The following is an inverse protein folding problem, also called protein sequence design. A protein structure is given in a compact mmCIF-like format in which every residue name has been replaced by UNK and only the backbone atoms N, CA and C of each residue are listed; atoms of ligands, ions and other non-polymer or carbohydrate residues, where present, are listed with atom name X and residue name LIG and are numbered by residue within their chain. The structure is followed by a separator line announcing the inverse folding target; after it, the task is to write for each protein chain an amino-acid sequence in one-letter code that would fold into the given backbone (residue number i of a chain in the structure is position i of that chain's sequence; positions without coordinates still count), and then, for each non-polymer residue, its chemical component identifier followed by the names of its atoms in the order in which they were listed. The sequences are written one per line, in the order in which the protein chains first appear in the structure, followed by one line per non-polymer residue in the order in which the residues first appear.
data_IF_720367511732
#
_entry.id   IF_720367511732
#
_cell.length_a   1.000
_cell.length_b   1.000
_cell.length_c   1.000
_cell.angle_alpha   90.00
_cell.angle_beta   90.00
_cell.angle_gamma   90.00
#
_symmetry.space_group_name_H-M   'P 1'
#
loop_
_entity.id
_entity.type
_entity.pdbx_description
1 polymer ?
#
# COMPACT_ATOMS: atom_id res chain seq x y z
N UNK A 1 3.69 -2.27 20.87
CA UNK A 1 3.47 -2.08 19.47
C UNK A 1 3.94 -0.95 18.96
N UNK A 2 5.08 -0.97 18.32
CA UNK A 2 5.96 0.11 17.35
C UNK A 2 5.36 0.40 16.33
N UNK A 3 5.25 1.52 15.94
CA UNK A 3 4.81 2.37 14.41
C UNK A 3 5.60 3.23 13.81
N UNK A 4 6.43 3.20 12.86
CA UNK A 4 6.68 4.24 12.33
C UNK A 4 6.39 4.16 10.79
N UNK A 5 5.60 5.56 10.31
CA UNK A 5 5.77 6.09 9.27
C UNK A 5 6.41 6.50 8.85
N UNK A 6 7.08 6.13 7.69
CA UNK A 6 8.29 6.97 6.63
C UNK A 6 7.42 7.44 5.64
N UNK A 7 7.59 8.88 5.43
CA UNK A 7 7.15 9.69 4.60
C UNK A 7 8.16 10.64 3.34
N UNK A 8 8.12 10.40 1.88
CA UNK A 8 9.20 10.90 1.09
C UNK A 8 8.84 11.81 0.43
N UNK A 9 8.71 13.19 0.88
CA UNK A 9 8.09 14.03 0.52
C UNK A 9 8.44 14.54 -0.75
N UNK A 10 9.53 14.48 -1.74
CA UNK A 10 9.51 14.39 -3.25
C UNK A 10 8.78 13.58 -4.13
N UNK A 11 8.48 12.44 -3.48
CA UNK A 11 7.59 11.58 -4.04
C UNK A 11 6.15 11.45 -3.69
N UNK A 12 5.61 12.37 -2.53
CA UNK A 12 4.77 11.93 -1.47
C UNK A 12 4.10 10.03 -1.35
N UNK A 13 5.27 9.67 -1.58
CA UNK A 13 4.63 8.06 -1.04
C UNK A 13 5.15 7.75 1.03
N UNK A 14 4.15 7.20 1.41
CA UNK A 14 4.28 6.86 2.64
C UNK A 14 4.19 4.90 3.01
N UNK A 15 5.36 4.62 3.24
CA UNK A 15 5.81 3.05 4.00
C UNK A 15 5.87 3.22 5.19
N UNK A 16 5.61 1.90 5.63
CA UNK A 16 5.34 1.54 7.03
C UNK A 16 6.30 0.69 7.71
N UNK A 17 6.87 0.75 8.99
CA UNK A 17 7.03 -0.49 9.51
C UNK A 17 6.20 -0.24 10.98
N UNK A 18 5.77 -1.67 11.25
CA UNK A 18 4.93 -2.25 12.32
C UNK A 18 5.92 -3.28 13.25
N UNK A 19 5.93 -3.55 14.34
CA UNK A 19 6.44 -4.43 15.46
C UNK A 19 5.61 -4.36 16.78
N UNK A 20 5.61 -5.94 16.92
CA UNK A 20 5.65 -6.09 17.93
C UNK A 20 6.89 -5.87 18.59
N UNK A 21 6.73 -5.00 19.83
CA UNK A 21 7.84 -4.98 21.21
C UNK A 21 8.05 -6.25 22.19
N UNK A 22 7.47 -6.83 22.21
CA UNK A 22 7.24 -7.87 23.07
C UNK A 22 8.18 -9.10 22.63
N UNK A 23 8.02 -9.53 21.06
CA UNK A 23 8.60 -10.56 20.50
C UNK A 23 9.46 -10.49 19.82
N UNK A 24 9.58 -8.74 19.27
CA UNK A 24 10.79 -8.22 18.34
C UNK A 24 10.55 -8.32 16.95
N UNK A 25 9.59 -9.16 16.48
CA UNK A 25 8.74 -9.39 15.16
C UNK A 25 8.46 -7.98 14.67
N UNK A 26 8.64 -7.78 13.75
CA UNK A 26 8.24 -6.85 12.62
C UNK A 26 7.87 -6.67 11.06
N UNK A 27 6.85 -5.86 10.47
CA UNK A 27 6.54 -5.94 9.24
C UNK A 27 7.19 -4.65 8.60
N UNK A 28 7.30 -4.56 7.40
CA UNK A 28 7.73 -3.48 6.34
C UNK A 28 6.41 -3.39 5.35
N UNK A 29 5.71 -2.39 5.08
CA UNK A 29 4.87 -2.19 3.79
C UNK A 29 5.15 -0.88 3.43
N UNK A 30 5.16 -1.50 2.04
CA UNK A 30 5.28 -0.76 0.87
C UNK A 30 6.93 -0.08 0.75
N UNK A 31 8.19 -0.89 1.25
CA UNK A 31 9.30 -0.20 0.96
C UNK A 31 9.56 0.55 -0.49
N UNK A 32 10.05 1.72 0.60
CA UNK A 32 11.15 2.75 -0.98
C UNK A 32 12.48 1.90 -1.05
N UNK A 33 13.09 2.28 -2.01
CA UNK A 33 14.51 1.53 -2.61
C UNK A 33 15.39 1.76 -2.05
N UNK A 34 15.45 3.05 -0.55
CA UNK A 34 16.15 3.28 -0.09
C UNK A 34 16.31 2.64 1.28
N UNK A 35 16.33 1.05 1.24
CA UNK A 35 15.93 0.61 2.61
C UNK A 35 16.39 0.87 3.82
N UNK A 36 17.75 1.54 3.88
CA UNK A 36 18.47 1.73 4.69
C UNK A 36 18.41 2.32 6.44
N UNK A 37 16.91 3.37 5.94
CA UNK A 37 16.16 3.60 7.18
C UNK A 37 15.55 2.49 8.21
N UNK A 38 14.93 1.44 7.22
CA UNK A 38 13.79 0.34 7.57
C UNK A 38 15.08 -0.38 8.58
N UNK A 39 16.56 -0.65 8.14
CA UNK A 39 17.33 -1.26 8.52
C UNK A 39 17.75 -0.76 10.23
N UNK A 40 18.03 0.86 10.54
CA UNK A 40 18.48 1.54 11.29
C UNK A 40 17.58 1.12 12.36
N UNK A 41 16.14 1.70 12.13
CA UNK A 41 14.86 1.96 12.82
C UNK A 41 14.82 0.21 13.44
N UNK A 42 14.50 -0.87 12.77
CA UNK A 42 14.52 -1.79 13.14
C UNK A 42 15.44 -2.39 14.19
N UNK A 43 17.08 -1.73 14.29
CA UNK A 43 18.16 -2.17 14.71
C UNK A 43 18.13 -1.15 16.23
N UNK A 44 17.84 -0.22 16.05
CA UNK A 44 17.55 0.80 16.81
C UNK A 44 15.88 0.10 17.72
N UNK A 45 15.31 -0.52 17.71
CA UNK A 45 13.98 -1.03 18.13
C UNK A 45 14.26 -2.03 18.42
N UNK A 46 15.24 -3.06 18.20
CA UNK A 46 15.32 -4.38 18.67
C UNK A 46 14.42 -5.13 18.25
N UNK A 47 13.81 -4.74 16.76
CA UNK A 47 12.96 -5.24 16.05
C UNK A 47 14.06 -6.17 14.61
N UNK A 48 12.81 -7.62 14.32
CA UNK A 48 13.36 -8.22 12.88
C UNK A 48 12.32 -8.12 12.53
N UNK A 49 12.68 -7.91 11.14
CA UNK A 49 11.70 -7.70 10.06
C UNK A 49 11.44 -8.84 9.31
N UNK A 50 10.17 -9.51 9.83
CA UNK A 50 9.71 -11.12 9.37
C UNK A 50 9.27 -11.16 7.53
N UNK A 51 8.53 -10.04 7.64
CA UNK A 51 7.79 -9.95 6.57
C UNK A 51 7.89 -8.53 5.51
N UNK A 52 8.06 -8.48 4.36
CA UNK A 52 7.81 -7.35 3.67
C UNK A 52 6.91 -7.68 2.88
N UNK A 53 5.63 -6.78 2.71
CA UNK A 53 4.42 -6.44 1.79
C UNK A 53 4.50 -5.80 1.26
N UNK A 54 3.65 -5.82 -0.25
CA UNK A 54 3.64 -4.99 -1.36
C UNK A 54 1.81 -5.03 -1.11
N UNK A 55 1.59 -3.44 -1.18
CA UNK A 55 -0.34 -3.90 -1.39
C UNK A 55 -0.29 -3.56 -2.88
N UNK A 56 -0.08 -3.54 -3.43
CA UNK A 56 0.16 -3.34 -5.28
C UNK A 56 1.32 -3.91 -5.79
N UNK A 57 0.94 -3.63 -6.86
CA UNK A 57 2.36 -3.12 -8.41
C UNK A 57 2.39 -1.45 -8.54
N UNK A 58 3.38 -1.24 -7.65
CA UNK A 58 3.76 0.19 -7.91
C UNK A 58 3.88 0.92 -8.91
N UNK A 59 3.20 2.06 -9.79
CA UNK A 59 3.50 2.54 -11.00
C UNK A 59 4.59 3.72 -11.05
N UNK A 60 4.52 4.49 -9.91
CA UNK A 60 4.93 5.64 -9.74
C UNK A 60 7.03 6.02 -9.59
N UNK A 61 7.25 4.81 -8.20
CA UNK A 61 8.53 4.61 -8.06
C UNK A 61 8.72 2.60 -7.89
N UNK A 62 9.87 2.67 -8.15
CA UNK A 62 10.91 1.67 -7.90
C UNK A 62 10.55 0.67 -6.22
N UNK A 63 10.04 -0.16 -5.89
CA UNK A 63 9.72 -0.72 -4.67
C UNK A 63 10.98 -1.04 -3.94
N UNK A 64 11.13 -1.66 -3.27
CA UNK A 64 12.57 -1.80 -2.09
C UNK A 64 12.53 -2.90 -1.81
N UNK A 65 11.71 -4.10 -1.89
CA UNK A 65 11.56 -5.53 -1.37
C UNK A 65 12.38 -6.39 -1.21
N UNK A 66 12.96 -6.46 -2.72
CA UNK A 66 14.25 -7.47 -3.23
C UNK A 66 15.21 -6.91 -2.34
N UNK A 67 15.86 -5.30 -2.31
CA UNK A 67 16.56 -4.81 -1.89
C UNK A 67 17.15 -4.80 -0.42
N UNK A 68 15.64 -4.43 0.43
CA UNK A 68 15.57 -5.26 1.94
C UNK A 68 15.78 -6.56 2.08
N UNK A 69 15.15 -7.28 1.23
CA UNK A 69 15.29 -9.12 1.70
C UNK A 69 16.85 -9.15 1.45
N UNK A 70 17.36 -8.89 0.51
CA UNK A 70 18.95 -8.78 -0.09
C UNK A 70 19.47 -8.41 1.16
N UNK A 71 19.25 -6.89 1.88
CA UNK A 71 19.85 -6.57 3.19
C UNK A 71 20.10 -7.36 4.25
N UNK A 72 18.58 -7.81 4.09
CA UNK A 72 18.24 -8.79 5.39
C UNK A 72 19.08 -10.11 5.18
N UNK A 73 19.75 -10.18 4.34
CA UNK A 73 19.97 -11.68 3.78
C UNK A 73 19.69 -12.37 3.31
N UNK A 74 18.31 -12.36 2.95
CA UNK A 74 17.14 -13.23 2.54
C UNK A 74 16.16 -13.82 3.78
N UNK A 75 16.40 -13.06 5.12
CA UNK A 75 15.78 -14.03 6.62
C UNK A 75 14.57 -13.28 6.51
N UNK A 76 14.28 -12.42 5.34
CA UNK A 76 12.45 -11.67 5.62
C UNK A 76 11.63 -12.34 4.44
N UNK A 77 10.28 -12.82 4.47
CA UNK A 77 9.30 -13.20 3.54
C UNK A 77 8.39 -12.53 2.95
N UNK A 78 8.90 -12.04 1.67
CA UNK A 78 8.39 -10.71 0.64
C UNK A 78 6.76 -11.74 -0.06
N UNK A 79 5.85 -10.50 0.62
CA UNK A 79 4.37 -11.52 0.56
C UNK A 79 3.87 -10.54 -0.35
N UNK A 80 3.25 -10.61 -1.73
CA UNK A 80 2.51 -9.76 -2.43
C UNK A 80 0.89 -10.75 -2.60
N UNK A 81 0.12 -9.65 -3.74
CA UNK A 81 -0.95 -10.49 -4.18
C UNK A 81 -0.77 -11.30 -4.67
N UNK A 82 -1.70 -12.59 -4.84
CA UNK A 82 -1.79 -13.37 -5.30
C UNK A 82 -3.15 -13.30 -6.53
N UNK A 83 -4.06 -12.11 -6.56
CA UNK A 83 -4.87 -11.30 -7.63
C UNK A 83 -4.33 -11.27 -8.33
N UNK A 84 -5.45 -10.68 -9.88
CA UNK A 84 -5.08 -9.93 -11.14
C UNK A 84 -5.12 -11.09 -11.95
N UNK A 85 -4.49 -12.11 -11.58
CA UNK A 85 -4.52 -13.21 -12.83
C UNK A 85 -2.83 -12.72 -12.77
N UNK A 86 -2.12 -13.95 -14.31
CA UNK A 86 -1.13 -13.87 -14.78
C UNK A 86 -0.45 -12.73 -14.82
N UNK A 87 -1.10 -11.96 -15.06
CA UNK A 87 -0.18 -10.80 -15.95
C UNK A 87 0.35 -9.66 -14.77
N UNK A 88 -0.50 -10.40 -13.73
CA UNK A 88 -0.28 -9.34 -12.21
C UNK A 88 0.87 -10.05 -11.04
N UNK A 89 1.35 -11.56 -11.51
CA UNK A 89 1.98 -12.22 -11.14
C UNK A 89 3.62 -11.53 -10.67
N UNK A 90 4.09 -11.29 -9.43
CA UNK A 90 5.32 -10.91 -9.20
C UNK A 90 6.15 -12.09 -8.37
N UNK A 91 6.97 -12.84 -9.75
CA UNK A 91 7.72 -13.80 -9.69
C UNK A 91 8.90 -14.11 -8.82
N UNK A 92 9.06 -12.95 -8.21
CA UNK A 92 10.27 -13.17 -7.11
C UNK A 92 9.81 -12.80 -5.56
N UNK A 93 8.49 -12.56 -5.98
CA UNK A 93 7.94 -12.87 -4.33
C UNK A 93 7.77 -14.37 -3.41
N UNK A 94 8.09 -14.57 -2.19
CA UNK A 94 8.33 -15.65 -1.45
C UNK A 94 6.73 -15.63 -1.47
N UNK A 95 5.86 -15.24 -1.10
CA UNK A 95 4.31 -15.86 -0.76
C UNK A 95 3.15 -14.92 -1.54
N UNK A 96 2.17 -15.35 -2.60
CA UNK A 96 0.98 -14.76 -2.47
C UNK A 96 0.22 -14.89 -1.22
N UNK A 97 -0.65 -13.92 -1.48
CA UNK A 97 -1.91 -13.58 -0.46
C UNK A 97 -2.78 -13.40 -1.23
N UNK A 98 -4.02 -14.28 -0.26
CA UNK A 98 -5.38 -14.12 -0.97
C UNK A 98 -6.23 -13.47 0.03
N UNK A 99 -7.37 -13.07 -0.66
CA UNK A 99 -8.48 -12.17 0.42
C UNK A 99 -8.97 -13.56 1.62
N UNK A 100 -8.54 -12.75 2.91
CA UNK A 100 -9.00 -13.52 4.30
C UNK A 100 -7.60 -14.17 5.09
N UNK A 101 -6.59 -14.38 4.18
CA UNK A 101 -5.00 -14.71 4.85
C UNK A 101 -5.02 -13.82 5.68
N UNK A 102 -4.06 -14.42 7.00
CA UNK A 102 -4.02 -13.76 7.99
C UNK A 102 -2.16 -13.77 8.38
N UNK A 103 -1.83 -12.78 8.49
CA UNK A 103 0.27 -12.91 8.97
C UNK A 103 0.19 -12.31 10.42
N UNK A 104 1.22 -12.86 11.26
CA UNK A 104 1.42 -12.94 12.56
C UNK A 104 2.75 -12.09 12.94
N UNK A 105 2.53 -11.21 13.41
CA UNK A 105 3.50 -10.12 13.87
C UNK A 105 3.61 -10.08 15.12
N UNK A 106 4.15 -11.23 15.92
CA UNK A 106 3.86 -11.47 17.06
C UNK A 106 2.47 -11.31 17.87
N UNK A 107 2.20 -10.49 18.92
CA UNK A 107 0.70 -10.07 19.20
C UNK A 107 -0.16 -9.35 17.99
N UNK A 108 0.59 -9.07 16.60
CA UNK A 108 -0.04 -8.52 15.85
C UNK A 108 -0.44 -9.32 15.00
N UNK A 109 -2.17 -9.20 14.36
CA UNK A 109 -2.43 -9.93 13.19
C UNK A 109 -3.07 -9.05 11.84
N UNK A 110 -2.20 -8.99 10.96
CA UNK A 110 -2.62 -8.59 9.76
C UNK A 110 -3.64 -9.41 8.68
N UNK A 111 -4.84 -9.09 8.55
CA UNK A 111 -5.87 -9.59 7.48
C UNK A 111 -5.95 -9.12 6.54
N UNK A 112 -5.35 -9.67 5.31
CA UNK A 112 -5.48 -9.32 3.57
C UNK A 112 -7.07 -9.25 3.16
N UNK A 113 -7.34 -7.87 2.75
CA UNK A 113 -8.71 -7.73 1.92
C UNK A 113 -8.47 -7.13 0.24
N UNK A 114 -9.02 -8.09 -0.58
CA UNK A 114 -8.68 -7.63 -2.25
C UNK A 114 -9.62 -6.52 -2.10
N UNK A 115 -9.36 -5.61 -2.43
CA UNK A 115 -9.46 -3.96 -2.67
C UNK A 115 -9.21 -3.58 -4.00
N UNK A 116 -9.94 -4.45 -5.50
CA UNK A 116 -9.04 -3.80 -6.49
C UNK A 116 -9.94 -3.08 -7.39
N UNK A 117 -9.06 -2.00 -7.92
CA UNK A 117 -9.97 -0.95 -8.85
C UNK A 117 -8.44 0.11 -9.23
N UNK A 118 -7.68 0.80 -8.21
CA UNK A 118 -6.65 0.81 -8.54
C UNK A 118 -5.88 0.53 -9.21
N UNK A 119 -5.54 -1.21 -8.67
CA UNK A 119 -5.30 -2.31 -9.86
C UNK A 119 -5.65 -3.15 -9.25
N UNK A 120 -5.96 -4.50 -10.15
CA UNK A 120 -6.70 -5.56 -10.31
C UNK A 120 -6.48 -6.48 -9.25
N UNK A 121 -5.08 -6.21 -8.67
CA UNK A 121 -4.66 -7.49 -7.50
C UNK A 121 -4.43 -7.19 -6.30
N UNK A 122 -5.27 -5.15 -6.17
CA UNK A 122 -4.57 -4.69 -5.39
C UNK A 122 -5.43 -5.16 -3.82
N UNK A 123 -4.17 -5.37 -2.94
CA UNK A 123 -5.20 -5.79 -1.79
C UNK A 123 -4.77 -4.54 -0.11
N UNK A 124 -5.33 -4.32 0.44
CA UNK A 124 -4.62 -3.61 1.85
C UNK A 124 -4.83 -5.05 3.16
N UNK A 125 -4.10 -4.53 4.05
CA UNK A 125 -3.91 -5.25 5.44
C UNK A 125 -4.71 -4.15 6.47
N UNK A 126 -6.04 -5.07 7.58
CA UNK A 126 -6.33 -4.83 8.37
C UNK A 126 -5.84 -5.35 9.59
N UNK A 127 -5.57 -4.05 10.30
CA UNK A 127 -4.54 -4.61 12.16
C UNK A 127 -5.61 -5.35 12.79
N UNK A 128 -5.09 -6.05 13.74
CA UNK A 128 -5.46 -6.30 15.20
C UNK A 128 -4.72 -6.55 15.96
N UNK A 129 -4.79 -6.02 17.31
CA UNK A 129 -4.02 -6.36 18.43
C UNK A 129 -4.33 -7.24 19.50
N UNK A 130 -3.89 -8.53 19.65
CA UNK A 130 -4.46 -9.70 20.35
C UNK A 130 -3.95 -9.41 21.29
N UNK A 131 -2.68 -8.32 22.48
CA UNK A 131 -2.06 -7.78 23.42
C UNK A 131 -3.02 -7.68 24.16
N UNK A 132 -4.54 -6.51 23.25
CA UNK A 132 -5.22 -5.66 23.55
C UNK A 132 -6.09 -6.33 23.97
N UNK A 133 -6.58 -8.16 23.87
CA UNK A 133 -7.51 -8.44 24.36
C UNK A 133 -8.99 -8.61 23.11
N UNK A 134 -8.23 -7.98 22.13
CA UNK A 134 -9.38 -7.42 21.18
C UNK A 134 -9.24 -8.42 19.74
N UNK A 135 -9.69 -9.05 18.95
CA UNK A 135 -9.82 -9.15 17.74
C UNK A 135 -10.80 -8.16 16.47
N UNK A 136 -10.92 -7.46 17.39
CA UNK A 136 -11.33 -6.24 16.76
C UNK A 136 -10.35 -5.65 15.75
N UNK A 137 -10.52 -4.82 14.24
CA UNK A 137 -9.76 -3.79 13.70
C UNK A 137 -9.55 -2.69 14.58
N UNK A 138 -7.74 -2.58 14.12
CA UNK A 138 -7.54 -1.11 14.65
C UNK A 138 -7.12 -0.11 14.01
N UNK A 139 -6.51 -0.09 12.84
CA UNK A 139 -6.20 0.03 11.96
C UNK A 139 -5.93 -0.55 10.28
N UNK A 140 -5.83 0.12 9.44
CA UNK A 140 -5.61 -0.69 7.71
C UNK A 140 -4.90 0.06 7.23
N UNK A 141 -3.52 -0.46 6.47
CA UNK A 141 -3.02 0.11 5.44
C UNK A 141 -3.71 -0.48 4.10
N UNK A 142 -4.17 0.68 3.35
CA UNK A 142 -4.94 0.91 2.28
C UNK A 142 -4.32 1.24 0.94
N UNK A 143 -3.01 1.21 0.80
CA UNK A 143 -1.96 1.20 -0.08
C UNK A 143 -2.67 2.58 -1.12
N UNK A 144 -3.03 2.00 -2.33
CA UNK A 144 -3.27 3.13 -3.29
C UNK A 144 -5.09 3.30 -3.50
N UNK A 145 -5.10 2.48 -2.78
CA UNK A 145 -7.23 2.19 -2.64
C UNK A 145 -7.74 2.95 -2.06
N UNK A 146 -7.48 3.74 -0.83
CA UNK A 146 -8.36 4.51 -0.25
C UNK A 146 -6.87 5.46 0.09
N UNK A 147 -7.44 6.94 0.23
CA UNK A 147 -6.75 7.98 0.39
C UNK A 147 -7.11 8.63 1.60
N UNK A 148 -6.29 10.01 2.02
CA UNK A 148 -7.04 10.68 2.98
C UNK A 148 -8.12 12.15 1.87
N UNK A 149 -9.21 11.94 1.74
CA UNK A 149 -9.90 12.59 1.15
C UNK A 149 -10.14 12.37 -0.32
N UNK A 150 -9.89 10.98 -0.35
CA UNK A 150 -9.50 10.54 -2.17
C UNK A 150 -9.72 8.82 -2.52
N UNK A 151 -9.84 8.79 -3.52
CA UNK A 151 -9.27 6.88 -4.08
C UNK A 151 -8.37 6.78 -5.12
N UNK A 152 -7.95 6.15 -4.99
CA UNK A 152 -7.22 5.71 -6.15
C UNK A 152 -7.69 5.80 -7.72
N UNK A 153 -6.84 6.25 -8.43
CA UNK A 153 -7.00 6.09 -10.08
C UNK A 153 -7.34 5.19 -10.64
N UNK A 154 -8.45 4.69 -11.65
CA UNK A 154 -8.65 2.99 -11.93
C UNK A 154 -8.35 3.43 -13.34
N UNK A 155 -7.44 4.31 -14.22
CA UNK A 155 -7.14 4.84 -15.66
C UNK A 155 -5.69 4.33 -16.13
N UNK A 156 -4.94 3.48 -15.29
CA UNK A 156 -3.95 3.47 -15.30
C UNK A 156 -3.23 2.25 -16.87
N UNK A 157 -4.66 1.46 -16.77
CA UNK A 157 -4.11 0.08 -17.68
C UNK A 157 -4.88 0.76 -18.87
N UNK A 158 -5.46 2.14 -19.34
CA UNK A 158 -5.58 2.33 -20.41
C UNK A 158 -7.45 2.21 -20.33
N UNK A 159 -7.81 2.89 -21.64
CA UNK A 159 -9.33 3.25 -21.67
C UNK A 159 -10.34 1.63 -21.41
N UNK A 160 -9.89 0.95 -21.85
CA UNK A 160 -10.52 -0.76 -22.43
C UNK A 160 -10.92 -1.50 -20.64
N UNK A 161 -9.74 -0.84 -19.79
CA UNK A 161 -9.94 -0.99 -18.73
C UNK A 161 -10.51 -0.41 -17.69
N UNK A 162 -10.31 1.06 -18.12
CA UNK A 162 -10.80 2.06 -17.23
C UNK A 162 -12.02 1.55 -15.80
N UNK A 163 -13.32 1.19 -17.08
CA UNK A 163 -14.63 1.25 -16.45
C UNK A 163 -14.69 -0.01 -15.37
N UNK A 164 -14.15 -0.82 -15.89
CA UNK A 164 -14.02 -2.49 -15.44
C UNK A 164 -13.33 -1.87 -13.81
N UNK A 165 -11.91 -1.56 -13.64
CA UNK A 165 -11.13 -1.17 -12.41
C UNK A 165 -12.29 0.07 -11.62
N UNK A 166 -12.79 1.19 -12.50
CA UNK A 166 -13.53 2.34 -11.87
C UNK A 166 -14.99 1.53 -10.96
N UNK A 167 -15.48 0.40 -11.44
CA UNK A 167 -16.41 -0.41 -11.45
C UNK A 167 -15.87 -1.52 -9.82
N UNK A 168 -14.44 -1.87 -10.34
CA UNK A 168 -14.67 -2.88 -9.17
C UNK A 168 -13.85 -1.60 -7.62
N UNK A 169 -13.52 -0.92 -7.99
CA UNK A 169 -13.14 0.65 -7.31
C UNK A 169 -14.55 0.76 -6.51
N UNK A 170 -15.77 0.83 -7.06
CA UNK A 170 -17.17 1.53 -6.35
C UNK A 170 -17.25 -0.06 -5.12
N UNK A 171 -17.29 -1.34 -6.07
CA UNK A 171 -17.52 -2.08 -5.06
C UNK A 171 -16.53 -2.82 -3.54
N UNK A 172 -15.02 -2.09 -4.33
CA UNK A 172 -14.46 -1.92 -2.85
C UNK A 172 -14.71 -0.95 -1.93
N UNK A 173 -15.03 0.47 -2.27
CA UNK A 173 -15.19 1.81 -1.19
C UNK A 173 -16.98 0.84 -0.59
N UNK A 174 -17.76 0.51 -1.24
CA UNK A 174 -19.20 0.55 -0.57
C UNK A 174 -19.31 -1.26 0.08
N UNK A 175 -19.13 -2.20 -0.39
CA UNK A 175 -19.51 -3.40 -0.20
C UNK A 175 -18.29 -3.65 1.05
N UNK A 176 -16.71 -3.55 0.09
CA UNK A 176 -16.10 -4.31 1.26
C UNK A 176 -15.34 -4.08 2.70
N UNK A 177 -14.93 -2.61 2.38
CA UNK A 177 -15.04 -2.20 3.86
C UNK A 177 -16.21 -1.69 4.11
N UNK A 178 -16.93 -1.89 3.82
CA UNK A 178 -18.15 -1.36 4.39
C UNK A 178 -18.98 -1.84 5.93
N UNK A 179 -18.08 -2.80 6.28
CA UNK A 179 -18.53 -3.46 7.44
C UNK A 179 -17.48 -3.33 8.58
N UNK A 180 -16.35 -2.41 8.12
CA UNK A 180 -15.67 -1.99 9.08
C UNK A 180 -16.00 -0.75 10.03
N UNK A 181 -15.78 -1.29 11.24
CA UNK A 181 -15.86 -0.06 12.54
C UNK A 181 -15.56 1.77 11.56
N UNK A 182 -16.34 2.63 11.78
CA UNK A 182 -15.94 3.80 11.47
C UNK A 182 -14.69 4.38 12.40
N UNK A 183 -14.06 3.68 13.38
CA UNK A 183 -13.11 4.08 14.28
C UNK A 183 -11.74 3.58 13.67
N UNK A 184 -11.84 2.64 12.60
CA UNK A 184 -10.71 2.02 12.30
C UNK A 184 -9.69 3.07 11.05
N UNK A 185 -8.69 3.83 11.39
CA UNK A 185 -8.11 4.17 11.32
C UNK A 185 -7.32 4.09 10.09
N UNK A 186 -6.98 4.73 8.42
CA UNK A 186 -6.32 4.62 7.30
C UNK A 186 -5.08 4.92 7.62
N UNK A 187 -4.03 4.41 6.85
CA UNK A 187 -2.92 4.63 5.99
C UNK A 187 -2.22 4.60 5.23
N UNK A 188 -2.79 5.40 4.28
CA UNK A 188 -2.51 5.17 2.80
C UNK A 188 -0.99 4.99 2.07
N UNK A 189 -0.49 4.61 1.04
CA UNK A 189 0.69 5.02 0.60
C UNK A 189 1.08 5.87 0.12
N UNK A 190 0.48 7.05 -0.41
CA UNK A 190 0.53 8.09 -0.91
C UNK A 190 0.03 9.62 0.09
N UNK A 191 0.54 10.47 0.33
CA UNK A 191 0.35 11.84 0.57
C UNK A 191 -0.66 12.69 -0.48
N UNK A 192 -0.30 14.25 -0.08
CA UNK A 192 -1.03 15.05 -0.90
C UNK A 192 0.79 15.31 -2.25
N UNK A 193 0.24 15.39 -3.38
CA UNK A 193 0.81 15.92 -4.24
C UNK A 193 1.51 13.88 -4.95
N UNK A 194 1.12 13.35 -4.74
CA UNK A 194 0.88 12.25 -5.39
C UNK A 194 0.36 12.44 -6.70
N UNK A 195 0.22 11.71 -8.11
CA UNK A 195 -0.60 11.18 -9.14
C UNK A 195 -1.55 10.65 -9.14
N UNK A 196 -1.19 9.20 -8.38
CA UNK A 196 -1.88 8.05 -8.11
C UNK A 196 -3.36 8.49 -7.34
N UNK A 197 -3.93 9.67 -7.01
CA UNK A 197 -5.09 10.29 -7.02
C UNK A 197 -5.27 11.24 -7.40
N UNK A 198 -6.87 12.39 -7.47
CA UNK A 198 -6.99 13.33 -8.34
C UNK A 198 -6.67 14.45 -7.09
N UNK A 199 -7.12 14.15 -6.25
CA UNK A 199 -7.76 15.01 -4.47
C UNK A 199 -6.44 14.83 -3.11
N UNK A 200 -5.56 14.29 -3.23
CA UNK A 200 -5.13 13.43 -2.03
C UNK A 200 -4.90 14.69 -1.15
N UNK A 201 -5.57 14.74 0.45
CA UNK A 201 -5.57 15.16 1.34
C UNK A 201 -3.97 15.38 2.19
N UNK A 202 -3.43 16.60 2.62
CA UNK A 202 -2.75 16.96 2.75
C UNK A 202 -2.24 16.22 4.55
N UNK A 203 -3.18 15.60 5.21
CA UNK A 203 -3.11 14.62 6.24
C UNK A 203 -2.36 13.26 6.09
N UNK A 204 -1.37 12.64 6.72
CA UNK A 204 -0.80 11.27 6.23
C UNK A 204 -1.84 9.90 6.58
N UNK A 205 -2.64 10.33 7.42
CA UNK A 205 -3.78 9.24 8.41
C UNK A 205 -4.99 10.16 8.88
N UNK A 206 -6.26 9.07 8.63
CA UNK A 206 -7.65 9.85 8.73
C UNK A 206 -8.55 8.32 9.25
N UNK A 207 -9.33 8.97 9.79
CA UNK A 207 -10.59 7.39 10.14
C UNK A 207 -11.65 7.05 8.95
N UNK A 208 -11.97 5.92 8.70
CA UNK A 208 -13.19 5.52 8.12
C UNK A 208 -14.56 6.23 8.04
N UNK A 209 -14.64 6.83 9.73
CA UNK A 209 -15.91 7.17 9.68
C UNK A 209 -15.93 9.06 9.51
N UNK A 210 -14.29 9.27 9.54
CA UNK A 210 -14.34 10.88 9.34
C UNK A 210 -14.68 10.20 7.58
N UNK A 211 -14.13 9.69 6.92
CA UNK A 211 -14.16 9.76 5.47
C UNK A 211 -15.22 9.05 4.87
N UNK A 212 -16.15 8.25 5.24
CA UNK A 212 -17.72 8.34 5.26
C UNK A 212 -18.24 9.72 5.04
N UNK A 213 -17.81 10.18 6.04
CA UNK A 213 -18.90 11.95 6.19
C UNK A 213 -18.25 12.94 5.35
N UNK A 214 -17.18 13.10 5.02
CA UNK A 214 -16.81 14.40 4.57
C UNK A 214 -15.89 14.00 3.37
N UNK A 215 -15.81 12.64 3.02
CA UNK A 215 -14.53 12.30 1.31
C UNK A 215 -15.60 12.50 0.45
N UNK A 216 -15.57 13.28 -0.80
CA UNK A 216 -16.38 12.46 -1.95
C UNK A 216 -16.26 11.55 -2.05
N UNK A 217 -15.07 10.62 -2.45
CA UNK A 217 -15.07 9.36 -2.55
C UNK A 217 -15.93 8.26 -2.11
N UNK A 218 -16.82 8.88 -0.78
CA UNK A 218 -17.70 7.49 0.21
C UNK A 218 -19.31 8.82 0.04
N UNK A 219 -19.33 9.71 -1.18
CA UNK A 219 -20.47 10.16 -1.53
C UNK A 219 -21.73 9.39 -1.74
N UNK A 220 -22.88 9.40 -1.12
CA UNK A 220 -24.12 8.40 -1.62
C UNK A 220 -24.49 9.11 -2.88
N UNK A 221 -24.36 8.48 -3.90
CA UNK A 221 -24.86 8.61 -5.36
C UNK A 221 -24.86 7.08 -5.57
N UNK A 222 -25.83 7.37 -7.28
CA UNK A 222 -25.74 5.96 -7.67
C UNK A 222 -24.14 5.51 -8.77
N UNK A 223 -24.41 4.46 -8.79
CA UNK A 223 -22.59 3.76 -9.51
C UNK A 223 -22.45 4.60 -10.11
N UNK A 224 -23.55 4.73 -11.34
CA UNK A 224 -23.19 5.52 -12.89
C UNK A 224 -22.67 6.50 -12.28
N UNK A 225 -23.48 7.41 -11.27
CA UNK A 225 -23.01 8.88 -11.15
C UNK A 225 -21.58 8.95 -10.27
N UNK A 226 -21.28 8.09 -9.68
CA UNK A 226 -19.94 7.96 -9.08
C UNK A 226 -18.56 7.87 -9.57
N UNK A 227 -18.74 6.66 -11.14
CA UNK A 227 -18.11 6.23 -11.77
C UNK A 227 -17.74 7.58 -12.47
N UNK A 228 -18.52 7.94 -13.11
CA UNK A 228 -18.56 9.42 -13.89
C UNK A 228 -17.33 10.71 -13.19
N UNK A 229 -18.04 11.12 -11.75
CA UNK A 229 -17.89 11.58 -10.99
C UNK A 229 -16.26 11.46 -11.07
N UNK A 230 -15.67 10.32 -10.54
CA UNK A 230 -14.53 9.82 -10.12
C UNK A 230 -13.23 9.90 -11.42
N UNK A 231 -14.09 9.53 -12.84
CA UNK A 231 -13.20 9.49 -13.76
C UNK A 231 -13.29 10.70 -14.79
N UNK A 232 -14.14 11.78 -13.97
CA UNK A 232 -14.08 13.38 -14.80
C UNK A 232 -12.66 14.16 -14.29
N UNK A 233 -12.15 14.86 -15.40
CA UNK A 233 -10.90 15.72 -14.71
C UNK A 233 -9.94 14.77 -14.34
N UNK A 234 -9.23 13.52 -14.75
CA UNK A 234 -8.62 12.85 -14.92
C UNK A 234 -7.20 12.91 -15.33
N UNK A 235 -6.48 13.42 -14.11
CA UNK A 235 -4.92 13.89 -14.58
C UNK A 235 -4.31 13.10 -15.31
N UNK A 236 -3.53 13.73 -16.81
CA UNK A 236 -2.95 12.42 -17.80
C UNK A 236 -1.86 11.63 -16.35
N UNK A 237 -1.47 10.57 -16.80
CA UNK A 237 -1.01 9.38 -15.92
C UNK A 237 0.64 9.56 -16.57
N UNK A 238 1.52 9.65 -15.55
CA UNK A 238 2.95 9.78 -16.23
C UNK A 238 3.48 9.03 -17.42
N UNK A 239 4.28 9.07 -18.14
CA UNK A 239 4.59 8.31 -19.21
C UNK A 239 5.74 6.98 -18.60
N UNK A 240 6.35 7.24 -17.61
CA UNK A 240 7.12 6.50 -16.85
C UNK A 240 6.46 5.01 -16.21
N UNK A 241 5.07 5.35 -15.97
CA UNK A 241 4.33 5.07 -15.08
C UNK A 241 4.02 2.81 -15.29
N UNK A 242 3.96 2.82 -16.76
CA UNK A 242 3.76 1.81 -17.50
C UNK A 242 5.07 1.02 -16.86
N UNK A 243 6.38 1.89 -17.26
CA UNK A 243 7.74 1.39 -17.33
C UNK A 243 8.27 0.80 -15.82
N UNK A 244 7.68 1.47 -14.65
CA UNK A 244 7.91 1.47 -13.57
C UNK A 244 7.21 0.21 -12.85
N UNK A 245 6.05 -0.17 -13.49
CA UNK A 245 5.15 -1.42 -13.16
C UNK A 245 5.57 -2.37 -13.77
N UNK A 246 6.09 -2.47 -14.85
CA UNK A 246 6.96 -3.66 -15.45
C UNK A 246 7.89 -3.42 -14.43
N UNK A 247 8.77 -3.11 -14.37
CA UNK A 247 9.90 -3.03 -13.48
C UNK A 247 9.58 -3.83 -12.02
N UNK A 248 8.93 -3.01 -11.43
CA UNK A 248 8.03 -4.11 -10.40
C UNK A 248 7.40 -4.83 -10.23
N UNK A 249 6.78 -5.63 -11.31
CA UNK A 249 6.14 -6.72 -11.46
C UNK A 249 7.13 -7.96 -11.53
N UNK A 250 8.39 -7.42 -12.75
CA UNK A 250 9.45 -8.34 -13.18
C UNK A 250 10.38 -8.65 -11.88
N UNK A 251 10.11 -7.81 -10.80
CA UNK A 251 11.38 -7.51 -9.78
C UNK A 251 12.42 -6.64 -10.45
N UNK A 252 12.86 -5.16 -9.02
CA UNK A 252 13.63 -4.79 -10.15
C UNK A 252 15.39 -5.12 -9.47
N UNK A 253 15.85 -4.96 -10.50
CA UNK A 253 17.51 -5.37 -10.10
C UNK A 253 18.28 -5.06 -9.12
N UNK A 254 18.61 -5.36 -8.02
CA UNK A 254 19.63 -4.66 -7.07
C UNK A 254 20.39 -3.97 -7.36
N UNK A 255 21.04 -2.87 -6.19
CA UNK A 255 21.84 -1.76 -6.92
C UNK A 255 23.05 -2.40 -6.36
N UNK A 256 23.37 -3.29 -5.79
CA UNK A 256 24.53 -4.05 -5.63
C UNK A 256 25.61 -3.49 -4.28
N UNK A 257 26.79 -3.64 -4.68
CA UNK A 257 27.84 -2.72 -3.65
C UNK A 257 27.98 -1.40 -4.12
N UNK A 258 27.35 -1.04 -5.11
CA UNK A 258 27.72 0.13 -5.84
C UNK A 258 26.28 1.06 -5.41
N UNK A 259 26.36 1.73 -4.38
CA UNK A 259 25.97 2.44 -3.79
C UNK A 259 26.33 3.94 -4.40
N UNK A 260 25.80 4.64 -5.38
CA UNK A 260 27.12 5.76 -6.00
C UNK A 260 26.34 6.80 -5.40
N UNK A 261 26.99 7.68 -4.21
CA UNK A 261 27.09 8.35 -3.58
C UNK A 261 26.50 9.42 -4.52
N UNK A 262 24.68 10.43 -4.31
CA UNK A 262 24.88 11.33 -5.18
C UNK A 262 25.08 12.47 -4.51
N UNK A 263 26.34 12.63 -4.81
CA UNK A 263 27.54 13.83 -4.74
C UNK A 263 26.39 15.10 -4.96
N UNK A 264 26.25 15.62 -4.06
CA UNK A 264 25.68 16.99 -3.81
C UNK A 264 26.55 17.92 -5.14
N UNK A 265 25.66 17.91 -6.01
CA UNK A 265 26.48 19.26 -7.25
C UNK A 265 26.26 20.33 -6.05
N UNK A 266 27.61 21.11 -6.63
CA UNK A 266 27.52 22.31 -5.97
C UNK A 266 26.51 23.56 -6.32
#
# INVERSE_FOLDING_TARGET
MFFHQRFVPGLAIASYLLGDEKTGEAVVVDPTRDVQPYIDIAREENLHIKYILETHIHADFVCGSLELQNSLSGHATICVSGHGGADWKQPFADRELSEGDRLEVGSLNLEVIHVPGHTPEHIAFVVKDASRNSDKPWFMFTGDFLFVGDVGRPDLLGEDEKQKLANQLYDSVFDKIAKLPDYVEIFPAHGAGSLCGKAIGSRNSSTLGYERRVSEAFKETTREKWIETLLEDMPLSPSYFQRMKKINRDGPALLGSKRHSVSRMP
#
